data_IF_060687672513
#
_entry.id   IF_060687672513
#
_cell.length_a   1.000
_cell.length_b   1.000
_cell.length_c   1.000
_cell.angle_alpha   90.00
_cell.angle_beta   90.00
_cell.angle_gamma   90.00
#
_symmetry.space_group_name_H-M   'P 1'
#
loop_
_entity.id
_entity.type
_entity.pdbx_description
1 polymer ?
#
# COMPACT_ATOMS: atom_id res chain seq x y z
N UNK A 1 7.10 -1.98 -26.40
CA UNK A 1 7.05 -3.28 -26.40
C UNK A 1 5.82 -3.67 -25.99
N UNK A 2 5.09 -4.13 -26.11
CA UNK A 2 3.61 -4.80 -25.64
C UNK A 2 4.07 -5.90 -24.79
N UNK A 3 3.54 -6.04 -23.22
CA UNK A 3 3.75 -7.46 -23.03
C UNK A 3 2.92 -8.37 -23.36
N UNK A 4 3.33 -9.00 -23.98
CA UNK A 4 2.34 -10.91 -24.64
C UNK A 4 2.38 -11.78 -23.22
N UNK A 5 0.85 -12.11 -22.85
CA UNK A 5 1.27 -13.27 -21.92
C UNK A 5 2.12 -14.16 -22.42
N UNK A 6 2.56 -15.07 -21.63
CA UNK A 6 3.30 -16.24 -22.39
C UNK A 6 1.90 -17.48 -22.37
N UNK A 7 2.06 -18.08 -23.67
CA UNK A 7 0.95 -19.06 -24.01
C UNK A 7 1.67 -20.15 -24.43
N UNK A 8 1.25 -21.43 -23.60
CA UNK A 8 2.85 -22.43 -23.89
C UNK A 8 1.84 -23.71 -25.31
N UNK A 9 0.55 -23.66 -25.23
CA UNK A 9 -0.29 -24.58 -25.92
C UNK A 9 -1.24 -23.18 -26.65
N UNK A 10 -2.54 -23.85 -26.94
CA UNK A 10 -3.60 -23.31 -27.57
C UNK A 10 -4.35 -22.17 -26.69
N UNK A 11 -5.35 -21.52 -27.44
CA UNK A 11 -5.22 -19.86 -26.89
C UNK A 11 -5.86 -19.65 -25.14
N UNK A 12 -7.17 -21.62 -25.00
CA UNK A 12 -7.29 -21.39 -23.48
C UNK A 12 -6.40 -22.20 -22.62
N UNK A 13 -5.10 -22.75 -22.83
CA UNK A 13 -4.25 -23.03 -22.20
C UNK A 13 -3.33 -22.36 -21.09
N UNK A 14 -3.64 -22.44 -19.79
CA UNK A 14 -2.68 -22.00 -18.70
C UNK A 14 -2.08 -23.00 -17.76
N UNK A 15 -0.83 -22.65 -17.15
CA UNK A 15 -0.10 -23.85 -16.36
C UNK A 15 -1.05 -24.29 -15.22
N UNK A 16 -1.79 -25.75 -15.13
CA UNK A 16 -2.00 -26.54 -14.35
C UNK A 16 -1.65 -26.11 -12.91
N UNK A 17 -2.48 -26.05 -11.66
CA UNK A 17 -1.74 -26.06 -10.39
C UNK A 17 -0.87 -27.56 -10.39
N UNK A 18 -0.03 -27.91 -9.55
CA UNK A 18 0.65 -28.70 -9.45
C UNK A 18 -0.44 -29.81 -9.07
N UNK A 19 -1.35 -29.65 -8.14
CA UNK A 19 -2.14 -30.70 -7.62
C UNK A 19 -2.86 -31.45 -8.95
N UNK A 20 -3.28 -30.47 -9.84
CA UNK A 20 -3.99 -31.02 -11.48
C UNK A 20 -2.60 -31.95 -12.14
N UNK A 21 -1.80 -31.71 -12.07
CA UNK A 21 -0.12 -32.35 -12.80
C UNK A 21 -0.39 -34.02 -12.12
N UNK A 22 -0.12 -34.55 -10.88
CA UNK A 22 0.26 -35.24 -10.49
C UNK A 22 -1.16 -35.54 -8.87
N UNK A 23 -1.54 -36.42 -9.31
CA UNK A 23 -1.91 -37.23 -7.70
C UNK A 23 -1.24 -38.19 -7.03
N UNK A 24 -0.31 -38.10 -7.02
CA UNK A 24 1.00 -38.97 -6.70
C UNK A 24 0.66 -38.73 -4.87
N UNK A 25 0.48 -40.31 -4.42
CA UNK A 25 0.47 -40.57 -3.22
C UNK A 25 2.32 -40.57 -2.43
N UNK A 26 2.88 -40.09 -2.16
CA UNK A 26 4.17 -40.21 -1.28
C UNK A 26 4.06 -40.80 0.00
N UNK A 27 4.30 -41.93 0.42
CA UNK A 27 4.87 -42.83 1.05
C UNK A 27 6.09 -42.53 1.94
N UNK A 28 5.60 -42.55 3.25
CA UNK A 28 6.58 -42.29 4.37
C UNK A 28 7.50 -43.47 4.89
N UNK A 29 8.46 -43.59 4.15
CA UNK A 29 9.02 -44.60 4.78
C UNK A 29 10.14 -43.95 6.25
N UNK A 30 10.05 -44.63 7.35
CA UNK A 30 11.07 -44.50 8.36
C UNK A 30 10.88 -42.85 8.67
N UNK A 31 9.66 -42.82 9.20
CA UNK A 31 9.83 -41.60 10.15
C UNK A 31 10.22 -41.34 11.65
N UNK A 32 11.22 -40.41 12.09
CA UNK A 32 11.61 -40.01 13.18
C UNK A 32 10.55 -39.80 14.32
N UNK A 33 9.48 -39.45 14.11
CA UNK A 33 8.35 -39.60 15.07
C UNK A 33 7.90 -41.07 15.35
N UNK A 34 6.91 -40.70 16.22
CA UNK A 34 6.06 -42.10 17.35
C UNK A 34 4.82 -42.50 16.20
N UNK A 35 4.47 -43.68 15.93
CA UNK A 35 3.88 -43.67 14.50
C UNK A 35 2.65 -43.25 14.85
N UNK A 36 1.84 -42.85 15.93
CA UNK A 36 0.54 -42.43 16.46
C UNK A 36 0.42 -40.65 16.15
N UNK A 37 1.88 -40.28 15.94
CA UNK A 37 1.72 -38.81 15.30
C UNK A 37 2.69 -38.81 13.71
N UNK A 38 2.38 -39.99 13.45
CA UNK A 38 3.21 -40.01 11.39
C UNK A 38 1.92 -40.13 11.04
N UNK A 39 1.81 -39.47 9.87
CA UNK A 39 0.73 -39.89 8.58
C UNK A 39 1.29 -41.24 7.99
N UNK A 40 0.56 -42.38 7.36
CA UNK A 40 0.93 -43.15 6.50
C UNK A 40 1.30 -42.82 5.10
N UNK A 41 0.70 -41.55 5.04
CA UNK A 41 0.71 -41.28 3.49
C UNK A 41 0.47 -39.64 3.61
N UNK A 42 1.12 -38.87 2.49
CA UNK A 42 1.34 -37.89 2.29
C UNK A 42 0.36 -37.58 0.49
N UNK A 43 -1.00 -37.01 0.61
CA UNK A 43 -1.34 -36.47 -0.71
C UNK A 43 -0.94 -35.23 -0.73
N UNK A 44 0.61 -35.38 -1.97
CA UNK A 44 0.91 -34.06 -2.35
C UNK A 44 2.04 -34.62 -3.45
N UNK A 45 1.47 -34.04 -4.24
CA UNK A 45 2.51 -33.93 -5.57
C UNK A 45 4.01 -34.01 -5.41
N UNK A 46 4.54 -34.79 -5.64
CA UNK A 46 6.18 -35.14 -5.60
C UNK A 46 6.87 -34.74 -7.06
N UNK A 47 6.47 -33.68 -8.13
CA UNK A 47 7.15 -33.88 -9.02
C UNK A 47 8.85 -33.67 -8.82
N UNK A 48 9.62 -34.05 -10.11
CA UNK A 48 11.05 -33.39 -10.21
C UNK A 48 11.46 -32.29 -10.10
N UNK A 49 13.09 -31.98 -9.85
CA UNK A 49 12.87 -30.54 -9.27
C UNK A 49 13.14 -29.55 -11.16
N UNK A 50 12.89 -30.40 -12.25
CA UNK A 50 13.39 -29.81 -13.24
C UNK A 50 11.85 -29.15 -13.68
N UNK A 51 10.86 -30.27 -13.52
CA UNK A 51 9.20 -30.19 -13.45
C UNK A 51 8.85 -28.51 -12.71
N UNK A 52 9.32 -28.80 -11.40
CA UNK A 52 8.89 -28.17 -10.47
C UNK A 52 9.69 -26.33 -10.68
N UNK A 53 10.19 -25.92 -10.91
CA UNK A 53 11.44 -25.10 -11.60
C UNK A 53 10.55 -24.73 -13.12
N UNK A 54 10.07 -25.61 -14.04
CA UNK A 54 9.59 -25.15 -15.61
C UNK A 54 7.66 -24.67 -15.03
N UNK A 55 7.38 -25.50 -13.71
CA UNK A 55 6.30 -24.72 -13.53
C UNK A 55 5.54 -23.85 -12.96
N UNK A 56 6.87 -23.12 -12.38
CA UNK A 56 6.70 -22.40 -11.71
C UNK A 56 7.34 -20.67 -12.73
N UNK A 57 8.41 -21.34 -13.43
CA UNK A 57 8.45 -20.33 -14.48
C UNK A 57 7.27 -19.94 -15.41
N UNK A 58 6.99 -20.96 -15.73
CA UNK A 58 5.43 -20.68 -16.61
C UNK A 58 4.41 -20.19 -16.20
N UNK A 59 4.08 -20.19 -14.20
CA UNK A 59 3.36 -19.25 -13.63
C UNK A 59 3.87 -18.06 -13.86
N UNK A 60 4.90 -17.43 -13.23
CA UNK A 60 6.04 -16.35 -13.26
C UNK A 60 5.63 -15.64 -14.93
N UNK A 61 5.41 -16.63 -16.17
CA UNK A 61 5.75 -15.94 -16.92
C UNK A 61 3.84 -15.36 -17.62
N UNK A 62 3.29 -16.53 -17.18
CA UNK A 62 1.57 -15.91 -16.81
C UNK A 62 0.98 -14.98 -16.25
N UNK A 63 1.96 -14.07 -15.21
CA UNK A 63 1.53 -13.11 -14.21
C UNK A 63 2.19 -11.99 -14.76
N UNK A 64 1.40 -10.68 -14.52
CA UNK A 64 1.96 -9.68 -14.84
C UNK A 64 2.45 -9.00 -13.72
N UNK A 65 3.68 -8.28 -13.99
CA UNK A 65 3.96 -7.29 -12.79
C UNK A 65 4.49 -5.90 -12.91
N UNK A 66 5.04 -4.98 -12.49
CA UNK A 66 5.88 -4.41 -12.48
C UNK A 66 7.14 -4.43 -12.99
N UNK A 67 7.90 -5.61 -13.15
CA UNK A 67 9.05 -5.89 -14.46
C UNK A 67 8.37 -6.05 -15.63
N UNK A 68 6.83 -6.47 -15.29
CA UNK A 68 6.75 -6.48 -16.90
C UNK A 68 5.99 -5.52 -17.95
N UNK A 69 5.54 -4.48 -16.83
CA UNK A 69 5.39 -3.28 -17.57
C UNK A 69 4.58 -2.41 -16.61
N UNK A 70 3.70 -1.21 -17.02
CA UNK A 70 2.91 -0.15 -15.92
C UNK A 70 2.19 -1.17 -15.14
N UNK A 71 1.96 -0.78 -14.17
CA UNK A 71 0.88 -0.81 -12.92
C UNK A 71 0.22 0.48 -12.77
N UNK A 72 -0.25 0.99 -13.10
CA UNK A 72 -1.11 2.19 -13.16
C UNK A 72 -2.17 2.65 -12.37
N UNK A 73 -1.82 1.54 -11.19
CA UNK A 73 -3.61 1.25 -10.24
C UNK A 73 -3.24 2.55 -8.70
N UNK A 74 -4.54 3.43 -9.40
CA UNK A 74 -4.51 4.55 -8.01
C UNK A 74 -4.46 4.14 -6.94
N UNK A 75 -3.89 5.05 -5.68
CA UNK A 75 -3.96 4.98 -4.60
C UNK A 75 -3.07 3.53 -4.16
N UNK A 76 -2.45 2.71 -5.02
CA UNK A 76 -1.41 1.81 -4.62
C UNK A 76 0.33 1.84 -4.80
N UNK A 77 0.09 3.16 -5.89
CA UNK A 77 1.72 3.56 -5.90
C UNK A 77 2.48 2.26 -5.88
N UNK A 78 1.92 1.91 -7.38
CA UNK A 78 2.59 0.47 -7.62
C UNK A 78 3.98 0.68 -8.93
N UNK A 79 4.96 1.75 -7.69
CA UNK A 79 6.33 1.67 -8.66
C UNK A 79 7.14 0.30 -8.72
N UNK A 80 8.23 0.39 -9.75
CA UNK A 80 8.89 -0.23 -10.13
C UNK A 80 9.98 -0.27 -8.85
N UNK A 81 10.58 -1.71 -8.51
CA UNK A 81 11.52 -2.19 -6.86
C UNK A 81 12.40 -2.49 -7.55
N UNK A 82 13.37 -1.63 -6.91
CA UNK A 82 15.12 -1.84 -7.49
C UNK A 82 15.40 -2.80 -7.16
N UNK A 83 16.30 -3.68 -8.35
CA UNK A 83 16.60 -5.14 -7.50
C UNK A 83 17.91 -5.05 -6.78
N UNK A 84 18.37 -3.59 -6.73
CA UNK A 84 19.67 -3.32 -5.72
C UNK A 84 18.35 -3.84 -3.71
N UNK A 85 17.53 -3.16 -4.09
CA UNK A 85 16.67 -3.66 -2.43
C UNK A 85 16.82 -5.06 -2.59
N UNK A 86 16.72 -5.90 -3.10
CA UNK A 86 16.31 -7.58 -3.21
C UNK A 86 17.82 -7.93 -2.83
N UNK A 87 18.99 -7.14 -3.76
CA UNK A 87 20.14 -7.70 -2.89
C UNK A 87 20.49 -7.15 -1.92
N UNK A 88 20.06 -6.28 -0.96
CA UNK A 88 20.50 -5.81 0.14
C UNK A 88 19.36 -6.82 1.11
N UNK A 89 18.48 -7.26 1.30
CA UNK A 89 17.67 -7.75 1.71
C UNK A 89 18.43 -9.68 1.95
N UNK A 90 18.40 -10.02 0.73
CA UNK A 90 19.37 -11.52 0.27
C UNK A 90 20.35 -11.55 1.15
N UNK A 91 21.32 -10.53 1.56
CA UNK A 91 22.55 -10.47 2.42
C UNK A 91 22.54 -11.49 3.70
N UNK A 92 23.31 -12.12 3.61
CA UNK A 92 23.42 -13.07 5.16
C UNK A 92 23.56 -12.44 5.68
N UNK A 93 24.54 -11.18 6.25
CA UNK A 93 24.21 -10.22 7.56
C UNK A 93 23.01 -9.25 7.94
N UNK A 94 22.11 -9.49 6.56
CA UNK A 94 20.61 -9.07 6.95
C UNK A 94 19.68 -9.98 7.67
N UNK A 95 20.44 -11.23 7.57
CA UNK A 95 18.89 -11.92 8.17
C UNK A 95 19.40 -12.34 9.38
N UNK A 96 19.72 -11.10 10.35
CA UNK A 96 19.89 -10.85 11.74
C UNK A 96 18.73 -9.97 12.16
N UNK A 97 17.93 -10.87 13.12
CA UNK A 97 16.38 -9.90 13.74
C UNK A 97 17.16 -9.59 15.18
N UNK A 98 16.59 -7.75 14.80
CA UNK A 98 16.81 -6.88 15.62
C UNK A 98 16.30 -7.56 17.29
N UNK A 99 15.25 -8.38 17.35
CA UNK A 99 15.22 -9.20 19.18
C UNK A 99 16.24 -9.86 18.84
N UNK A 100 17.63 -10.10 19.07
CA UNK A 100 18.31 -10.48 19.51
C UNK A 100 19.12 -9.88 20.31
N UNK A 101 20.17 -10.37 21.42
CA UNK A 101 21.50 -9.71 22.09
C UNK A 101 22.12 -8.30 21.52
N UNK A 102 21.52 -7.07 21.95
CA UNK A 102 21.81 -5.97 21.48
C UNK A 102 23.22 -5.69 20.80
N UNK A 103 24.28 -6.25 22.13
CA UNK A 103 25.41 -6.26 21.66
C UNK A 103 25.92 -7.35 20.41
N UNK A 104 24.95 -8.00 19.90
CA UNK A 104 25.16 -8.66 18.75
C UNK A 104 24.61 -8.08 17.35
N UNK A 105 23.62 -6.98 17.73
CA UNK A 105 23.03 -6.51 16.33
C UNK A 105 22.73 -5.05 16.67
N UNK A 106 24.37 -4.67 16.70
CA UNK A 106 24.51 -2.98 16.76
C UNK A 106 24.27 -2.01 15.44
N UNK A 107 24.69 -3.16 14.00
CA UNK A 107 24.29 -2.57 12.88
C UNK A 107 23.44 -1.83 12.54
N UNK A 108 22.34 -3.56 13.00
CA UNK A 108 20.74 -3.64 12.81
C UNK A 108 20.05 -2.54 13.44
N UNK A 109 20.67 -2.10 14.66
CA UNK A 109 19.78 -1.06 15.32
C UNK A 109 20.36 0.45 15.32
N UNK A 110 21.13 0.78 14.78
CA UNK A 110 21.91 1.77 13.69
C UNK A 110 21.12 1.85 12.58
N UNK A 111 21.06 1.05 11.97
CA UNK A 111 20.19 1.41 10.74
C UNK A 111 18.43 1.75 10.79
N UNK A 112 18.26 1.06 11.96
CA UNK A 112 16.94 1.50 12.75
C UNK A 112 16.62 2.53 13.16
N UNK A 113 17.27 3.20 14.04
CA UNK A 113 17.90 4.22 14.41
C UNK A 113 17.94 5.39 13.13
N UNK A 114 18.87 5.20 13.01
CA UNK A 114 18.90 6.01 11.27
C UNK A 114 17.83 6.46 10.32
N UNK A 115 16.76 4.91 10.25
CA UNK A 115 15.86 5.28 9.48
C UNK A 115 14.46 6.20 10.04
N UNK A 116 14.71 5.91 11.16
CA UNK A 116 13.64 6.60 12.44
C UNK A 116 13.83 7.76 12.28
N UNK A 117 15.23 8.49 12.63
CA UNK A 117 15.54 9.91 11.67
C UNK A 117 15.29 10.23 10.44
N UNK A 118 15.44 9.56 9.58
CA UNK A 118 15.30 9.62 8.31
C UNK A 118 13.45 9.91 8.25
N UNK A 119 12.49 9.07 8.01
CA UNK A 119 11.51 9.13 8.44
C UNK A 119 10.99 10.25 9.03
N UNK A 120 11.33 10.98 9.99
CA UNK A 120 11.01 12.20 11.12
C UNK A 120 11.31 13.11 10.49
N UNK A 121 12.60 13.60 9.49
CA UNK A 121 12.86 14.56 8.68
C UNK A 121 12.04 14.72 7.25
N UNK A 122 12.01 13.44 6.26
CA UNK A 122 10.85 13.34 5.79
C UNK A 122 9.42 13.73 6.22
N UNK A 123 9.28 13.28 7.32
CA UNK A 123 7.54 13.84 7.33
C UNK A 123 7.51 14.71 8.51
N UNK A 124 8.19 15.42 9.13
CA UNK A 124 8.32 16.57 10.11
C UNK A 124 7.87 15.99 11.53
N UNK A 125 8.24 14.81 11.64
CA UNK A 125 8.06 14.75 13.00
C UNK A 125 9.02 14.22 13.64
N UNK A 126 8.71 14.21 15.29
CA UNK A 126 10.19 14.11 15.85
C UNK A 126 10.27 13.08 16.56
N UNK A 127 9.42 12.00 16.40
CA UNK A 127 9.74 10.59 17.01
C UNK A 127 9.40 9.81 15.91
N UNK A 128 9.47 8.39 15.58
CA UNK A 128 9.09 7.39 14.44
C UNK A 128 9.12 6.11 14.96
N UNK A 129 7.81 5.40 15.01
CA UNK A 129 8.27 3.73 15.45
C UNK A 129 8.48 3.05 14.51
N UNK A 130 9.16 1.89 13.78
CA UNK A 130 9.30 1.29 12.81
C UNK A 130 8.37 -0.36 13.03
N UNK A 131 7.61 -0.15 13.99
CA UNK A 131 7.06 -1.49 14.43
C UNK A 131 5.54 -1.90 13.98
N UNK A 132 4.79 -1.08 13.55
CA UNK A 132 3.74 -1.36 12.24
C UNK A 132 3.85 -2.28 11.22
N UNK A 133 3.71 -3.26 10.88
CA UNK A 133 4.21 -4.44 9.59
C UNK A 133 3.22 -3.90 8.29
N UNK A 134 2.37 -3.14 8.77
CA UNK A 134 1.71 -2.97 7.29
C UNK A 134 0.82 -0.94 7.57
N UNK A 135 0.27 -0.80 6.67
CA UNK A 135 -0.03 0.76 6.55
C UNK A 135 -1.16 0.53 7.75
N UNK A 136 -2.45 0.03 7.21
CA UNK A 136 -3.04 -0.30 8.32
C UNK A 136 -3.18 -0.37 9.09
N UNK A 137 -2.21 -1.22 9.92
CA UNK A 137 -1.08 -1.42 11.29
C UNK A 137 -1.13 0.07 11.43
N UNK A 138 -0.48 0.93 10.94
CA UNK A 138 0.09 1.99 10.94
C UNK A 138 -0.89 3.08 11.67
N UNK A 139 -2.28 3.01 10.43
CA UNK A 139 -3.19 3.59 10.59
C UNK A 139 -4.05 3.25 12.06
N UNK A 140 -4.16 1.99 12.77
CA UNK A 140 -4.26 1.51 13.98
C UNK A 140 -3.32 2.28 14.91
N UNK A 141 -2.79 1.48 14.91
CA UNK A 141 -1.43 2.41 15.86
C UNK A 141 -1.70 3.53 16.19
N UNK A 142 -1.40 4.17 15.38
CA UNK A 142 -1.89 5.83 15.50
C UNK A 142 -2.27 6.34 16.03
N UNK A 143 -3.80 5.58 15.99
CA UNK A 143 -5.12 6.00 16.59
C UNK A 143 -5.09 5.28 17.97
N UNK A 144 -4.15 4.26 18.22
CA UNK A 144 -4.11 3.91 19.62
C UNK A 144 -2.85 4.72 20.70
N UNK A 145 -2.38 5.52 19.77
CA UNK A 145 -1.88 6.55 20.26
C UNK A 145 -2.46 7.95 20.46
N UNK A 146 -3.42 7.96 19.75
CA UNK A 146 -4.56 9.30 19.80
C UNK A 146 -5.31 8.83 21.40
N UNK A 147 -6.06 7.68 21.47
CA UNK A 147 -6.63 7.38 22.54
C UNK A 147 -5.68 7.65 23.70
N UNK A 148 -4.47 6.37 23.74
CA UNK A 148 -3.61 6.93 24.85
C UNK A 148 -3.70 8.28 25.38
N UNK A 149 -3.17 9.23 24.49
CA UNK A 149 -2.84 10.64 24.57
C UNK A 149 -3.94 11.34 25.54
N UNK A 150 -5.48 11.43 24.67
CA UNK A 150 -6.32 11.70 25.62
C UNK A 150 -6.49 11.32 26.78
N UNK A 151 -7.08 9.76 27.00
CA UNK A 151 -7.22 9.44 28.11
C UNK A 151 -6.05 9.62 29.39
N UNK A 152 -4.48 9.92 29.11
CA UNK A 152 -3.54 10.30 29.83
C UNK A 152 -3.95 11.86 30.69
N UNK A 153 -4.50 12.72 29.63
CA UNK A 153 -5.52 14.04 30.25
C UNK A 153 -6.99 13.69 30.66
N UNK A 154 -7.57 13.09 31.03
CA UNK A 154 -8.34 12.95 31.39
C UNK A 154 -9.62 13.08 30.55
N UNK A 155 -9.24 12.72 29.04
CA UNK A 155 -10.45 13.73 28.22
C UNK A 155 -11.22 11.95 27.25
N UNK A 156 -12.12 12.15 27.74
CA UNK A 156 -13.26 10.79 27.24
C UNK A 156 -13.43 11.57 25.47
N UNK A 157 -12.41 11.44 24.29
CA UNK A 157 -12.84 11.68 23.12
C UNK A 157 -13.14 10.37 22.44
N UNK A 158 -14.14 10.74 21.36
CA UNK A 158 -15.41 8.99 21.01
C UNK A 158 -15.19 9.04 19.48
N UNK A 159 -14.66 10.47 19.56
CA UNK A 159 -15.21 10.39 17.55
C UNK A 159 -13.98 10.80 16.86
N UNK A 160 -13.46 9.95 16.05
CA UNK A 160 -12.77 10.29 14.36
C UNK A 160 -13.39 10.59 12.94
N UNK A 161 -13.20 11.72 12.98
CA UNK A 161 -13.46 12.52 11.93
C UNK A 161 -12.80 12.22 10.05
N UNK A 162 -13.51 11.32 9.43
CA UNK A 162 -13.24 10.86 8.52
C UNK A 162 -13.51 11.57 6.84
N UNK A 163 -12.76 12.21 6.14
CA UNK A 163 -14.01 12.61 4.79
C UNK A 163 -14.38 11.54 3.94
N UNK A 164 -15.14 11.74 2.98
CA UNK A 164 -15.79 10.97 2.49
C UNK A 164 -15.10 10.26 0.95
N UNK A 165 -14.03 10.53 0.68
CA UNK A 165 -12.80 10.64 -0.31
C UNK A 165 -11.94 10.11 0.24
N UNK A 166 -11.89 9.28 1.56
CA UNK A 166 -10.77 9.02 2.58
C UNK A 166 -11.09 6.99 1.75
N UNK A 167 -9.59 6.39 1.99
CA UNK A 167 -9.89 5.15 1.93
C UNK A 167 -10.90 4.03 3.26
N UNK A 168 -11.04 3.01 3.00
CA UNK A 168 -11.96 2.38 3.41
C UNK A 168 -11.51 1.89 4.78
N UNK A 169 -9.73 1.71 4.90
CA UNK A 169 -8.85 1.29 5.33
C UNK A 169 -9.30 2.38 7.14
N UNK A 170 -9.04 3.75 6.64
CA UNK A 170 -9.43 4.65 7.72
C UNK A 170 -10.79 4.23 8.86
N UNK A 171 -11.88 4.17 7.96
CA UNK A 171 -13.20 3.94 8.87
C UNK A 171 -12.51 2.34 9.56
N UNK A 172 -12.01 1.30 9.13
CA UNK A 172 -12.00 0.19 9.47
C UNK A 172 -10.99 0.07 10.79
N UNK A 173 -9.96 1.40 10.37
CA UNK A 173 -9.05 1.66 11.65
C UNK A 173 -9.27 1.88 12.82
N UNK A 174 -10.34 3.38 12.65
CA UNK A 174 -11.62 3.79 13.88
C UNK A 174 -11.96 3.32 14.17
N UNK A 175 -12.83 2.49 13.38
CA UNK A 175 -13.52 1.85 14.69
C UNK A 175 -12.89 0.14 15.12
N UNK A 176 -12.15 -0.05 14.48
CA UNK A 176 -11.54 -1.27 15.22
C UNK A 176 -10.27 -0.91 16.50
N UNK A 177 -10.00 0.80 16.62
CA UNK A 177 -9.43 1.63 17.86
C UNK A 177 -10.79 1.68 18.91
N UNK A 178 -11.92 1.55 18.81
CA UNK A 178 -12.83 1.81 19.72
C UNK A 178 -13.77 2.85 19.24
N UNK A 179 -13.41 3.76 17.94
CA UNK A 179 -14.26 5.12 17.93
C UNK A 179 -15.16 5.11 16.85
N UNK A 180 -15.82 5.79 17.55
CA UNK A 180 -17.29 6.58 16.23
C UNK A 180 -16.33 7.32 15.14
N UNK A 181 -16.94 6.49 14.13
CA UNK A 181 -17.09 7.29 12.69
C UNK A 181 -17.56 8.46 12.26
N UNK A 182 -17.18 9.85 12.33
CA UNK A 182 -17.78 10.48 11.73
C UNK A 182 -17.47 11.01 10.39
N UNK A 183 -18.24 10.66 9.28
CA UNK A 183 -17.86 11.18 8.04
C UNK A 183 -18.23 12.29 7.81
N UNK A 184 -16.93 13.47 7.04
CA UNK A 184 -17.17 14.43 6.47
C UNK A 184 -17.49 14.26 5.12
N UNK A 185 -18.10 14.72 4.26
CA UNK A 185 -18.82 15.34 3.25
C UNK A 185 -17.49 16.30 2.49
N UNK A 186 -17.41 15.61 1.21
CA UNK A 186 -16.27 16.55 0.24
C UNK A 186 -17.57 17.60 -0.33
N UNK A 187 -16.84 18.67 -0.60
CA UNK A 187 -16.77 20.04 -1.26
C UNK A 187 -17.28 19.94 -3.03
N UNK A 188 -17.83 20.72 -3.12
CA UNK A 188 -17.91 20.67 -5.07
C UNK A 188 -16.80 20.27 -5.89
N UNK A 189 -15.68 21.16 -5.22
CA UNK A 189 -14.17 20.57 -5.58
C UNK A 189 -13.26 19.65 -5.44
N UNK A 190 -14.21 18.31 -4.76
CA UNK A 190 -13.55 17.46 -4.13
C UNK A 190 -12.56 17.70 -3.07
N UNK A 191 -12.48 18.41 -2.46
CA UNK A 191 -11.69 18.90 -0.68
C UNK A 191 -12.99 18.60 0.48
N UNK A 192 -12.19 18.75 1.84
CA UNK A 192 -12.73 18.80 2.41
C UNK A 192 -14.18 20.13 2.47
N UNK A 193 -15.13 19.56 3.10
CA UNK A 193 -16.06 20.96 3.17
C UNK A 193 -15.70 21.91 4.61
N UNK A 194 -14.85 22.68 4.75
CA UNK A 194 -14.75 23.72 6.03
C UNK A 194 -15.92 23.72 6.58
N UNK A 195 -17.12 24.25 6.10
CA UNK A 195 -18.55 24.41 6.92
C UNK A 195 -19.03 22.61 7.86
N UNK A 196 -18.86 21.95 6.65
CA UNK A 196 -18.91 20.59 7.56
C UNK A 196 -17.96 20.16 8.38
N UNK A 197 -16.49 20.52 8.18
CA UNK A 197 -16.01 20.51 9.33
C UNK A 197 -16.47 21.05 10.44
N UNK A 198 -16.52 22.57 10.50
CA UNK A 198 -16.68 22.89 11.79
C UNK A 198 -17.78 22.71 12.55
N UNK A 199 -19.25 22.34 11.61
CA UNK A 199 -20.68 22.04 12.10
C UNK A 199 -19.97 20.79 13.10
N UNK A 200 -19.17 19.39 12.83
CA UNK A 200 -18.98 18.14 13.15
C UNK A 200 -18.12 18.19 14.46
N UNK A 201 -16.77 19.41 14.14
CA UNK A 201 -15.66 19.22 15.00
C UNK A 201 -16.41 20.04 16.45
N UNK A 202 -15.86 18.55 17.37
CA UNK A 202 -16.01 19.40 19.26
C UNK A 202 -15.37 18.57 19.91
N UNK A 203 -16.08 18.64 21.69
CA UNK A 203 -15.47 17.98 22.15
C UNK A 203 -15.47 16.73 22.52
N UNK A 204 -15.69 15.76 21.70
CA UNK A 204 -15.83 14.26 21.11
C UNK A 204 -14.98 13.94 20.30
N UNK A 205 -14.10 15.08 19.44
CA UNK A 205 -13.49 14.51 18.39
C UNK A 205 -12.19 14.34 19.36
N UNK A 206 -11.78 13.18 18.80
CA UNK A 206 -10.22 12.64 18.78
C UNK A 206 -9.64 12.88 18.22
N UNK A 207 -9.67 12.67 16.54
CA UNK A 207 -8.97 13.13 15.44
C UNK A 207 -9.22 13.88 14.19
N UNK A 208 -8.93 13.90 13.31
CA UNK A 208 -9.26 13.92 11.82
C UNK A 208 -8.38 12.92 11.23
N UNK A 209 -9.23 12.06 10.29
CA UNK A 209 -7.80 11.44 9.79
C UNK A 209 -7.96 12.02 7.91
N UNK A 210 -7.00 12.32 7.30
CA UNK A 210 -6.85 13.00 6.34
C UNK A 210 -5.69 12.39 5.35
N UNK A 211 -6.13 11.93 3.67
CA UNK A 211 -5.04 11.66 3.10
C UNK A 211 -4.94 13.64 2.80
N UNK A 212 -3.26 13.91 2.33
CA UNK A 212 -2.91 14.53 1.45
C UNK A 212 -1.82 14.68 0.33
N UNK A 213 -2.10 14.63 -0.99
CA UNK A 213 -3.01 14.98 -1.59
C UNK A 213 -4.32 13.85 -1.24
N UNK A 214 -5.48 14.24 -1.49
CA UNK A 214 -6.36 12.80 -1.19
C UNK A 214 -6.58 11.77 -2.46
N UNK A 215 -7.94 10.79 -2.49
CA UNK A 215 -7.76 10.05 -3.19
C UNK A 215 -8.19 10.59 -4.74
N UNK A 216 -8.51 12.20 -4.82
CA UNK A 216 -8.67 12.41 -6.26
C UNK A 216 -7.30 13.50 -6.88
N UNK A 217 -6.02 12.77 -5.90
CA UNK A 217 -5.13 13.51 -6.09
C UNK A 217 -4.99 14.73 -6.12
N UNK A 218 -6.10 15.42 -4.97
CA UNK A 218 -6.26 16.64 -5.00
C UNK A 218 -5.43 17.60 -3.27
N UNK A 219 -4.69 18.59 -3.52
CA UNK A 219 -3.73 18.70 -2.65
C UNK A 219 -5.01 19.75 -2.00
N UNK A 220 -5.00 19.91 -0.38
CA UNK A 220 -6.03 20.20 0.91
C UNK A 220 -5.25 21.74 0.62
N UNK A 221 -5.75 22.94 0.18
CA UNK A 221 -5.64 23.96 0.00
C UNK A 221 -5.71 24.68 1.11
N UNK A 222 -6.25 24.58 2.20
CA UNK A 222 -6.95 25.03 3.27
C UNK A 222 -6.71 24.11 4.42
N UNK A 223 -5.26 23.89 3.91
CA UNK A 223 -4.91 22.85 5.46
C UNK A 223 -4.50 23.02 6.36
N UNK A 224 -4.12 24.49 6.53
CA UNK A 224 -3.52 25.30 7.88
C UNK A 224 -4.80 25.39 8.69
N UNK A 225 -6.05 25.92 8.16
CA UNK A 225 -7.16 26.16 8.76
C UNK A 225 -7.91 24.89 9.05
N UNK A 226 -8.00 23.60 8.58
CA UNK A 226 -7.92 22.64 8.94
C UNK A 226 -7.44 22.11 10.16
N UNK A 227 -6.35 22.54 10.17
CA UNK A 227 -5.88 21.99 11.44
C UNK A 227 -5.66 22.98 12.60
N UNK A 228 -5.71 24.46 12.12
CA UNK A 228 -6.17 25.29 12.83
C UNK A 228 -8.12 25.12 13.72
N UNK A 229 -8.98 24.73 13.08
CA UNK A 229 -10.28 24.08 13.20
C UNK A 229 -10.30 23.12 14.40
N UNK A 230 -9.24 21.86 14.32
CA UNK A 230 -9.49 20.87 14.76
C UNK A 230 -8.53 20.75 16.19
N UNK A 231 -7.62 21.77 15.75
CA UNK A 231 -6.79 21.55 17.72
C UNK A 231 -6.99 22.63 18.19
N UNK A 232 -7.98 23.56 17.84
CA UNK A 232 -8.75 24.41 18.45
C UNK A 232 -9.78 24.18 19.62
N UNK A 233 -10.59 22.78 18.79
CA UNK A 233 -11.19 21.97 19.57
C UNK A 233 -10.71 20.98 20.37
N UNK A 234 -9.01 20.46 20.61
CA UNK A 234 -7.98 19.33 21.16
C UNK A 234 -7.77 18.60 20.62
N UNK A 235 -8.86 18.39 19.47
CA UNK A 235 -8.56 17.21 18.70
C UNK A 235 -7.15 17.02 17.93
N UNK A 236 -6.89 16.00 17.45
CA UNK A 236 -5.26 15.54 16.75
C UNK A 236 -5.82 15.62 15.14
N UNK A 237 -4.63 15.71 14.49
CA UNK A 237 -4.77 15.88 13.08
C UNK A 237 -3.88 14.54 12.38
N UNK A 238 -4.08 13.20 11.80
CA UNK A 238 -3.73 12.66 11.51
C UNK A 238 -3.78 12.33 9.96
N UNK A 239 -2.43 12.29 9.33
CA UNK A 239 -1.98 11.97 8.16
C UNK A 239 -1.68 10.76 7.60
N UNK A 240 -2.80 10.07 6.77
CA UNK A 240 -2.72 9.02 6.49
C UNK A 240 -1.55 9.11 4.72
N UNK A 241 -0.47 8.40 4.78
CA UNK A 241 0.97 8.55 4.29
C UNK A 241 0.73 7.47 2.76
N UNK A 242 -0.50 7.06 2.62
CA UNK A 242 -0.85 6.63 1.31
C UNK A 242 -0.01 7.79 0.09
N UNK A 243 -0.33 8.36 0.13
CA UNK A 243 0.40 9.72 -1.08
C UNK A 243 1.28 10.68 -0.48
N UNK A 244 2.48 9.95 0.13
CA UNK A 244 3.69 11.07 0.55
C UNK A 244 4.25 11.08 -0.76
N UNK A 245 4.23 9.95 -1.51
CA UNK A 245 4.91 10.03 -2.81
C UNK A 245 4.88 11.25 -3.22
N UNK A 246 3.87 12.35 -3.44
CA UNK A 246 3.32 13.32 -4.23
C UNK A 246 4.58 14.64 -3.50
N UNK A 247 4.55 14.48 -1.77
CA UNK A 247 5.03 15.29 -1.10
C UNK A 247 6.90 15.61 -1.17
N UNK A 248 7.42 14.30 -1.15
CA UNK A 248 8.86 13.80 -1.01
C UNK A 248 9.98 15.19 -1.60
N UNK A 249 10.34 15.47 0.14
CA UNK A 249 11.25 17.32 -0.64
C UNK A 249 10.40 18.91 -1.23
N UNK A 250 8.96 18.02 -1.01
CA UNK A 250 8.92 19.86 -1.38
C UNK A 250 7.84 20.12 -0.35
N UNK A 251 7.14 19.25 0.33
CA UNK A 251 6.17 20.19 1.86
C UNK A 251 6.19 18.55 2.70
N UNK A 252 6.20 18.54 3.65
CA UNK A 252 6.35 17.90 4.95
C UNK A 252 5.14 17.96 5.58
N UNK A 253 4.37 16.59 5.93
CA UNK A 253 3.03 16.91 6.70
C UNK A 253 3.13 17.86 8.23
N UNK A 254 3.98 16.98 9.17
CA UNK A 254 4.58 17.76 10.55
C UNK A 254 4.08 19.95 10.37
N UNK A 255 4.49 20.48 8.72
CA UNK A 255 4.81 21.44 8.89
C UNK A 255 3.43 22.06 8.33
N UNK A 256 2.91 20.87 8.67
CA UNK A 256 1.15 21.75 8.11
C UNK A 256 0.28 21.28 8.87
N UNK A 257 0.67 21.03 10.76
CA UNK A 257 0.38 20.79 11.59
C UNK A 257 -0.01 19.18 11.80
N UNK A 258 0.25 18.31 11.08
CA UNK A 258 -0.41 16.84 11.52
C UNK A 258 0.59 16.46 12.66
N UNK A 259 -0.17 15.99 13.28
CA UNK A 259 0.48 15.50 14.56
C UNK A 259 1.00 13.67 14.94
N UNK A 260 0.15 12.89 13.71
CA UNK A 260 0.50 11.65 13.90
C UNK A 260 0.30 11.67 12.39
N UNK A 261 1.47 10.94 11.71
CA UNK A 261 1.71 10.32 10.80
C UNK A 261 2.00 8.54 10.20
N UNK A 262 1.58 7.78 9.65
CA UNK A 262 2.09 6.82 9.20
C UNK A 262 2.78 6.65 8.08
N UNK A 263 3.34 5.80 7.38
CA UNK A 263 4.36 5.93 6.13
C UNK A 263 3.70 4.46 5.42
N UNK A 264 3.44 4.28 3.90
CA UNK A 264 3.43 3.28 3.60
C UNK A 264 4.65 2.91 2.98
N UNK A 265 6.07 2.30 3.31
CA UNK A 265 7.09 1.90 3.17
C UNK A 265 7.19 1.61 1.54
N UNK A 266 5.89 0.49 1.24
CA UNK A 266 5.50 0.04 -0.04
C UNK A 266 5.16 0.71 -1.01
N UNK A 267 4.70 2.03 -0.51
CA UNK A 267 4.35 3.18 -1.44
C UNK A 267 5.07 3.64 -2.08
N UNK A 268 5.60 4.69 -1.12
CA UNK A 268 6.36 5.33 -1.35
C UNK A 268 8.15 5.73 -1.16
N UNK A 269 8.29 4.19 -0.84
CA UNK A 269 9.88 4.12 -0.66
C UNK A 269 10.09 2.73 -1.86
N UNK A 270 9.75 2.16 -2.57
CA UNK A 270 9.60 1.29 -3.61
C UNK A 270 9.61 -0.11 -2.98
N UNK A 271 9.27 -0.64 -1.89
CA UNK A 271 9.65 -2.29 -1.32
C UNK A 271 8.45 -3.00 -2.16
N UNK A 272 8.24 -3.78 -1.82
CA UNK A 272 7.29 -4.62 -2.64
C UNK A 272 5.94 -4.78 -2.05
N UNK A 273 5.13 -4.89 -2.52
CA UNK A 273 3.42 -5.28 -2.15
C UNK A 273 3.28 -6.54 -1.88
N UNK A 274 4.20 -7.60 -2.75
CA UNK A 274 4.09 -8.64 -2.41
C UNK A 274 2.93 -9.81 -2.36
N UNK A 275 1.98 -9.15 -3.58
CA UNK A 275 0.49 -9.85 -3.50
C UNK A 275 -0.09 -9.80 -2.21
N UNK A 276 -0.23 -8.99 -1.50
CA UNK A 276 -0.87 -8.89 0.07
C UNK A 276 -0.04 -8.74 1.27
N UNK A 277 0.98 -8.70 1.26
CA UNK A 277 1.79 -8.89 2.17
C UNK A 277 3.36 -7.76 1.55
N UNK A 278 4.86 -8.17 1.74
CA UNK A 278 5.62 -7.55 2.88
C UNK A 278 5.89 -5.74 2.56
N UNK A 279 5.32 -5.74 3.58
CA UNK A 279 4.69 -4.00 3.69
C UNK A 279 5.38 -3.61 5.33
N UNK A 280 5.54 -2.12 5.46
CA UNK A 280 5.23 -1.89 6.66
C UNK A 280 4.56 -0.69 6.82
N UNK A 281 4.20 -0.01 7.87
CA UNK A 281 3.32 1.30 8.42
C UNK A 281 4.02 1.90 9.47
N UNK A 282 5.25 2.04 9.27
CA UNK A 282 5.98 3.11 10.62
C UNK A 282 4.93 4.01 10.89
N UNK A 283 5.22 4.73 12.03
CA UNK A 283 4.54 5.94 12.36
C UNK A 283 5.34 6.75 13.06
N UNK A 284 4.75 8.36 12.34
CA UNK A 284 5.59 9.41 13.13
C UNK A 284 4.76 10.51 13.79
N UNK A 285 5.60 10.95 14.54
CA UNK A 285 4.50 11.69 16.18
C UNK A 285 4.90 13.05 16.33
N UNK A 286 4.22 13.89 16.84
CA UNK A 286 5.24 15.07 17.55
C UNK A 286 5.91 14.72 18.67
N UNK A 287 6.31 15.38 19.26
CA UNK A 287 7.04 15.12 20.85
C UNK A 287 6.34 15.26 21.85
N UNK A 288 4.84 15.85 21.81
CA UNK A 288 4.07 15.36 22.80
C UNK A 288 3.42 14.01 22.62
N UNK A 289 3.61 13.28 22.06
CA UNK A 289 2.71 12.42 21.36
C UNK A 289 3.67 10.83 21.35
N UNK A 290 5.12 11.29 21.34
CA UNK A 290 6.51 10.60 21.63
C UNK A 290 6.42 9.04 22.74
N UNK A 291 5.77 9.97 23.73
CA UNK A 291 5.61 8.87 24.79
C UNK A 291 5.06 7.71 25.12
N UNK A 292 3.88 7.89 23.89
CA UNK A 292 3.13 6.89 23.82
C UNK A 292 3.34 5.68 22.46
N UNK A 293 4.61 5.90 21.88
CA UNK A 293 5.15 5.23 21.19
C UNK A 293 4.95 3.57 21.60
N UNK A 294 4.64 2.89 20.50
CA UNK A 294 5.11 1.52 20.95
C UNK A 294 6.31 0.77 21.29
N UNK A 295 6.82 -0.20 22.46
CA UNK A 295 7.46 -0.43 22.76
C UNK A 295 8.32 -1.85 22.51
N UNK A 296 9.59 -2.17 22.16
CA UNK A 296 10.68 -0.91 22.64
C UNK A 296 10.82 -0.26 21.06
N UNK A 297 11.47 0.59 21.95
CA UNK A 297 11.92 1.38 20.84
C UNK A 297 13.24 2.04 20.74
N UNK A 298 13.90 2.06 19.34
CA UNK A 298 15.09 2.57 19.51
C UNK A 298 15.85 3.42 19.88
N UNK A 299 17.13 3.92 20.24
CA UNK A 299 17.73 4.92 20.25
C UNK A 299 18.94 4.66 20.12
N UNK A 300 20.32 5.72 20.37
CA UNK A 300 21.60 6.17 20.32
C UNK A 300 22.17 6.61 22.27
N UNK A 301 22.52 5.46 22.71
CA UNK A 301 23.13 5.89 24.65
C UNK A 301 24.62 5.80 24.03
N UNK A 302 25.48 6.70 24.68
CA UNK A 302 26.37 6.76 25.08
C UNK A 302 27.43 6.17 23.65
N UNK A 303 26.93 6.25 22.51
CA UNK A 303 27.64 5.54 20.89
C UNK A 303 27.83 4.30 21.12
N UNK A 304 26.78 3.64 21.57
CA UNK A 304 25.84 2.31 21.48
C UNK A 304 24.19 2.65 21.26
N UNK A 305 24.17 1.78 20.11
CA UNK A 305 22.41 1.41 20.11
C UNK A 305 21.76 0.63 20.94
N UNK A 306 20.61 0.89 21.46
CA UNK A 306 19.98 0.52 22.61
C UNK A 306 18.45 -0.15 22.68
N UNK A 307 17.78 -1.10 22.71
CA UNK A 307 15.90 -0.72 23.01
C UNK A 307 15.74 -0.60 24.46
N UNK A 308 14.78 0.59 24.12
CA UNK A 308 14.46 1.48 25.33
C UNK A 308 12.83 1.36 25.51
N UNK A 309 12.10 1.32 26.14
CA UNK A 309 10.35 1.25 26.55
C UNK A 309 10.13 2.83 26.77
N UNK A 310 9.75 3.42 25.52
CA UNK A 310 8.73 4.77 26.10
C UNK A 310 8.16 5.05 27.15
N UNK A 311 8.51 6.21 28.27
CA UNK A 311 7.07 6.07 29.48
C UNK A 311 5.73 5.63 29.47
N UNK A 312 4.87 5.95 28.53
CA UNK A 312 3.75 5.58 28.60
C UNK A 312 2.97 5.00 27.26
N UNK A 313 4.18 4.36 26.82
CA UNK A 313 4.16 3.43 25.65
C UNK A 313 2.69 2.70 26.03
N UNK A 314 2.14 2.65 24.60
CA UNK A 314 0.71 1.68 24.28
C UNK A 314 1.10 0.54 24.20
N UNK A 315 2.26 -0.17 24.50
CA UNK A 315 2.63 -1.94 24.72
C UNK A 315 3.36 -1.88 22.93
N UNK A 316 3.69 -3.20 22.90
CA UNK A 316 4.14 -3.97 22.09
C UNK A 316 2.53 -4.05 20.47
N UNK A 317 2.93 -3.68 19.72
CA UNK A 317 1.61 -3.77 18.50
C UNK A 317 2.01 -4.85 17.44
N UNK A 318 3.45 -5.51 17.37
CA UNK A 318 3.98 -6.71 16.48
C UNK A 318 4.55 -7.38 17.10
N UNK A 319 4.59 -8.63 16.99
CA UNK A 319 5.06 -9.69 17.57
C UNK A 319 6.80 -9.94 17.26
N UNK A 320 7.45 -8.94 16.50
CA UNK A 320 8.69 -8.64 16.09
C UNK A 320 8.60 -6.82 15.88
N UNK A 321 9.89 -6.12 15.98
CA UNK A 321 10.32 -4.73 15.66
C UNK A 321 10.07 -4.04 14.14
N UNK A 322 8.38 -4.76 13.75
CA UNK A 322 8.47 -4.86 12.30
C UNK A 322 8.87 -5.99 11.29
N UNK A 323 8.60 -5.24 10.13
CA UNK A 323 8.95 -6.11 9.15
C UNK A 323 10.20 -6.04 8.27
N UNK A 324 11.67 -6.39 8.84
CA UNK A 324 12.72 -6.08 9.28
C UNK A 324 13.75 -5.96 7.91
N UNK A 325 13.56 -7.18 7.13
CA UNK A 325 13.58 -7.04 5.66
C UNK A 325 13.39 -5.79 4.97
N UNK A 326 12.03 -5.13 5.28
CA UNK A 326 11.29 -4.39 3.85
C UNK A 326 11.52 -2.89 4.58
N UNK A 327 12.23 -2.76 6.04
CA UNK A 327 12.77 -1.59 6.43
C UNK A 327 13.65 -1.16 6.06
N UNK A 328 14.98 -2.19 6.00
CA UNK A 328 16.20 -2.34 5.61
C UNK A 328 16.17 -2.13 3.93
N UNK A 329 14.91 -2.78 3.07
CA UNK A 329 15.12 -2.27 1.77
C UNK A 329 14.71 -0.76 1.37
N UNK A 330 13.51 -0.19 2.55
CA UNK A 330 13.21 1.14 2.56
C UNK A 330 14.61 2.06 3.12
N UNK A 331 15.41 1.74 4.33
CA UNK A 331 16.69 2.33 4.24
C UNK A 331 17.50 2.72 2.99
N UNK A 332 17.31 1.23 2.21
CA UNK A 332 18.24 1.54 0.91
C UNK A 332 18.02 1.97 -0.08
N UNK A 333 16.61 2.09 -0.14
CA UNK A 333 16.15 3.34 -0.98
C UNK A 333 16.70 4.58 -1.02
N UNK A 334 16.12 5.58 0.41
CA UNK A 334 16.07 6.55 0.92
C UNK A 334 18.06 6.72 0.57
N UNK A 335 18.51 6.40 1.30
CA UNK A 335 20.36 6.22 0.59
C UNK A 335 20.58 6.36 0.02
N UNK A 336 20.18 5.55 -1.01
CA UNK A 336 20.58 5.55 -2.82
C UNK A 336 20.00 6.74 -3.10
N UNK A 337 18.91 7.11 -3.11
CA UNK A 337 18.44 8.68 -3.81
C UNK A 337 18.85 9.62 -2.96
N UNK A 338 19.29 9.85 -2.03
CA UNK A 338 19.28 10.91 -1.00
C UNK A 338 18.24 12.10 -1.00
N UNK A 339 18.51 13.23 -0.43
CA UNK A 339 17.85 14.17 -0.63
C UNK A 339 17.14 14.43 -2.52
N UNK A 340 17.80 14.60 -2.85
CA UNK A 340 17.76 15.48 -4.44
C UNK A 340 17.12 14.10 -4.79
N UNK A 341 17.53 13.18 -4.84
CA UNK A 341 16.61 11.84 -5.83
C UNK A 341 15.49 11.98 -5.15
N UNK A 342 14.91 11.91 -3.75
CA UNK A 342 13.61 11.84 -3.02
C UNK A 342 13.05 13.42 -3.48
N UNK A 343 13.51 13.83 -4.14
CA UNK A 343 12.99 15.30 -4.14
C UNK A 343 12.31 15.07 -5.63
N UNK A 344 13.11 14.54 -6.59
CA UNK A 344 13.06 14.43 -7.94
C UNK A 344 12.19 13.15 -8.26
N UNK A 345 11.93 12.28 -7.23
CA UNK A 345 10.91 11.25 -7.11
C UNK A 345 9.49 11.73 -7.26
N UNK A 346 9.67 13.10 -6.58
CA UNK A 346 7.69 13.69 -6.42
C UNK A 346 7.47 14.48 -7.40
N UNK A 347 8.57 15.25 -7.82
CA UNK A 347 8.03 15.89 -9.21
C UNK A 347 7.74 15.07 -10.36
N UNK A 348 8.70 13.97 -10.78
CA UNK A 348 8.13 13.23 -11.70
C UNK A 348 6.68 12.39 -11.59
N UNK A 349 6.61 12.34 -10.17
CA UNK A 349 5.13 11.43 -10.36
C UNK A 349 3.96 12.13 -10.49
N UNK A 350 4.28 13.78 -10.12
CA UNK A 350 3.38 14.73 -10.61
C UNK A 350 3.28 15.11 -11.99
N UNK A 351 4.58 15.21 -12.57
CA UNK A 351 5.19 15.29 -13.89
C UNK A 351 3.93 14.05 -15.00
N UNK A 352 4.25 12.80 -14.52
CA UNK A 352 3.76 11.59 -15.17
C UNK A 352 2.51 11.74 -15.41
N UNK A 353 1.69 11.96 -14.12
CA UNK A 353 0.31 12.18 -14.01
C UNK A 353 -0.61 12.83 -14.87
N UNK A 354 0.23 14.19 -14.73
CA UNK A 354 -0.08 15.57 -15.76
C UNK A 354 -0.27 15.17 -17.14
N UNK A 355 1.10 14.40 -17.59
CA UNK A 355 1.27 14.00 -18.63
C UNK A 355 0.71 13.13 -19.85
N UNK A 356 -0.10 12.23 -18.69
CA UNK A 356 -0.51 11.25 -18.87
C UNK A 356 -2.15 11.24 -19.44
N UNK A 357 -2.50 11.98 -17.72
CA UNK A 357 -4.06 13.01 -18.13
C UNK A 357 -4.26 13.85 -19.26
N UNK A 358 -3.70 14.70 -20.02
CA UNK A 358 -3.74 15.42 -21.08
C UNK A 358 -3.41 14.41 -22.01
N UNK A 359 -3.08 13.18 -22.17
CA UNK A 359 -3.22 12.22 -23.61
C UNK A 359 -4.55 11.69 -23.49
N UNK A 360 -4.68 11.45 -22.34
CA UNK A 360 -6.25 10.66 -22.71
C UNK A 360 -7.53 10.97 -23.35
N UNK A 361 -8.26 10.20 -23.96
CA UNK A 361 -10.07 11.33 -23.86
C UNK A 361 -11.09 10.34 -23.10
N UNK A 362 -10.74 11.17 -22.02
CA UNK A 362 -11.36 10.66 -20.84
C UNK A 362 -11.90 11.67 -20.20
N UNK A 363 -12.93 11.89 -19.38
CA UNK A 363 -13.08 13.48 -18.55
C UNK A 363 -12.05 13.10 -17.18
N UNK A 364 -11.58 14.67 -17.07
CA UNK A 364 -11.28 14.48 -15.52
C UNK A 364 -12.03 15.62 -14.58
N UNK A 365 -13.13 14.81 -13.74
CA UNK A 365 -13.48 16.00 -13.42
C UNK A 365 -13.08 16.49 -12.51
N UNK A 366 -12.37 16.39 -11.81
CA UNK A 366 -11.70 17.22 -10.24
C UNK A 366 -10.33 17.50 -10.88
N UNK A 367 -9.77 18.85 -10.51
CA UNK A 367 -7.96 19.46 -10.76
C UNK A 367 -7.78 20.60 -9.90
N UNK A 368 -6.78 21.27 -10.01
CA UNK A 368 -5.72 20.18 -10.26
C UNK A 368 -5.08 19.14 -9.69
N UNK A 369 -4.80 18.31 -10.17
CA UNK A 369 -4.11 17.23 -9.23
C UNK A 369 -3.08 17.01 -8.83
N UNK A 370 -1.98 16.07 -8.53
CA UNK A 370 -0.68 15.72 -8.17
C UNK A 370 -0.11 14.87 -9.04
N UNK A 371 -0.20 13.47 -8.36
CA UNK A 371 0.91 12.58 -8.68
C UNK A 371 -0.25 11.34 -9.18
N UNK A 372 -1.61 11.39 -8.77
CA UNK A 372 -2.72 10.47 -9.38
C UNK A 372 -3.87 11.15 -10.02
N UNK A 373 -4.61 11.05 -10.19
CA UNK A 373 -6.11 11.41 -11.11
C UNK A 373 -6.70 10.32 -11.47
N UNK A 374 -8.34 10.72 -11.01
CA UNK A 374 -9.69 9.96 -11.61
C UNK A 374 -10.08 10.97 -12.83
N UNK A 375 -10.71 9.47 -13.66
CA UNK A 375 -11.23 9.90 -14.86
C UNK A 375 -12.49 9.26 -14.70
N UNK A 376 -13.63 9.80 -15.39
CA UNK A 376 -14.74 8.75 -15.62
C UNK A 376 -15.27 8.35 -16.88
N UNK A 377 -15.36 6.79 -16.64
CA UNK A 377 -15.54 6.25 -17.98
C UNK A 377 -16.94 6.39 -18.85
N UNK A 378 -17.62 7.43 -17.99
CA UNK A 378 -18.84 8.45 -18.57
C UNK A 378 -19.48 7.17 -18.50
N UNK A 379 -20.83 7.16 -19.98
CA UNK A 379 -21.72 5.68 -20.12
C UNK A 379 -20.98 4.36 -19.98
N UNK A 380 -19.34 4.03 -19.98
CA UNK A 380 -19.16 3.09 -20.02
C UNK A 380 -18.88 2.41 -18.80
N UNK A 381 -18.81 1.07 -18.79
CA UNK A 381 -18.75 -0.29 -17.70
C UNK A 381 -17.24 0.57 -17.40
N UNK A 382 -16.74 0.96 -15.91
CA UNK A 382 -15.35 0.70 -15.87
C UNK A 382 -14.81 -0.09 -15.92
N UNK A 383 -15.00 -1.56 -15.40
CA UNK A 383 -14.95 -2.75 -15.80
C UNK A 383 -14.59 -3.09 -16.39
N UNK A 384 -15.13 -2.57 -17.67
CA UNK A 384 -15.32 -2.92 -19.17
C UNK A 384 -13.93 -2.63 -19.41
N UNK A 385 -14.34 -1.11 -19.54
CA UNK A 385 -12.80 -0.28 -20.41
C UNK A 385 -11.52 -1.22 -19.55
N UNK A 386 -11.42 -1.32 -18.24
CA UNK A 386 -10.02 -2.04 -17.51
C UNK A 386 -9.83 -3.06 -18.59
N UNK A 387 -11.21 -4.34 -18.52
CA UNK A 387 -10.86 -5.53 -18.98
C UNK A 387 -10.19 -5.45 -20.77
N UNK A 388 -10.52 -4.28 -21.14
CA UNK A 388 -10.38 -4.15 -22.93
C UNK A 388 -8.51 -3.52 -22.78
N UNK A 389 -7.89 -2.84 -21.96
CA UNK A 389 -7.10 -2.25 -21.82
C UNK A 389 -6.16 -3.83 -21.20
N UNK A 390 -6.14 -4.54 -20.53
CA UNK A 390 -5.69 -6.54 -20.70
C UNK A 390 -5.58 -6.73 -22.03
N UNK A 391 -6.23 -6.43 -22.89
CA UNK A 391 -5.99 -6.82 -24.47
C UNK A 391 -4.74 -6.07 -24.88
N UNK A 392 -4.70 -4.71 -24.45
CA UNK A 392 -3.64 -3.54 -24.73
C UNK A 392 -1.95 -4.26 -24.36
N UNK A 393 -1.66 -5.48 -23.45
CA UNK A 393 -0.82 -5.87 -22.61
C UNK A 393 -0.42 -5.11 -21.73
N UNK A 394 -1.13 -3.62 -21.08
CA UNK A 394 -1.18 -3.22 -19.84
C UNK A 394 -2.05 -3.53 -19.14
N UNK A 395 -1.39 -3.73 -17.46
CA UNK A 395 -2.56 -3.56 -16.47
C UNK A 395 -3.51 -2.40 -15.88
N UNK A 396 -4.47 -2.49 -16.37
CA UNK A 396 -5.71 -1.67 -15.91
C UNK A 396 -5.54 -0.38 -14.54
N UNK A 397 -6.20 0.13 -14.20
CA UNK A 397 -6.15 1.78 -13.35
C UNK A 397 -7.08 0.72 -12.34
N UNK A 398 -7.23 1.79 -11.11
CA UNK A 398 -8.12 1.27 -10.48
C UNK A 398 -9.88 1.36 -10.88
N UNK A 399 -10.94 0.59 -10.16
CA UNK A 399 -11.64 0.93 -11.28
C UNK A 399 -12.93 1.22 -10.01
N UNK A 400 -14.39 1.70 -10.41
CA UNK A 400 -15.48 2.27 -9.55
C UNK A 400 -14.77 2.74 -8.19
N UNK A 401 -14.55 3.49 -7.57
CA UNK A 401 -13.49 3.96 -6.82
C UNK A 401 -12.35 5.39 -7.00
N UNK A 402 -12.68 6.13 -6.37
CA UNK A 402 -13.58 6.65 -5.47
C UNK A 402 -14.67 6.61 -5.68
N UNK A 403 -15.75 6.53 -5.52
CA UNK A 403 -17.49 6.88 -5.51
C UNK A 403 -17.57 8.15 -6.41
N UNK A 404 -17.04 9.36 -5.26
CA UNK A 404 -17.08 10.59 -6.15
C UNK A 404 -17.48 10.81 -7.51
N UNK A 405 -16.81 9.70 -8.27
CA UNK A 405 -16.95 9.75 -9.56
C UNK A 405 -17.66 8.45 -10.30
N UNK A 406 -18.54 8.89 -11.17
CA UNK A 406 -19.15 7.64 -11.65
C UNK A 406 -17.93 6.93 -12.61
N UNK A 407 -18.40 5.48 -12.50
CA UNK A 407 -17.74 4.97 -13.49
C UNK A 407 -16.44 5.12 -13.25
N UNK A 408 -15.44 5.37 -11.94
CA UNK A 408 -14.48 5.84 -11.99
C UNK A 408 -12.88 4.86 -12.37
N UNK A 409 -12.46 5.49 -12.77
CA UNK A 409 -10.76 4.86 -13.48
C UNK A 409 -10.02 5.94 -12.85
N UNK A 410 -9.28 4.90 -11.73
CA UNK A 410 -8.14 5.96 -10.29
C UNK A 410 -6.63 5.50 -10.79
N UNK A 411 -6.32 6.21 -11.76
CA UNK A 411 -4.99 5.95 -12.23
C UNK A 411 -3.87 7.18 -11.39
N UNK A 412 -2.53 6.04 -11.09
CA UNK A 412 -1.29 6.59 -10.69
C UNK A 412 -0.11 5.97 -11.65
N UNK A 413 0.35 6.24 -12.51
CA UNK A 413 1.31 6.28 -13.45
C UNK A 413 2.58 5.90 -12.52
N UNK A 414 2.92 6.36 -11.53
CA UNK A 414 4.72 6.81 -10.84
C UNK A 414 5.35 7.54 -11.67
N UNK A 415 6.27 7.47 -10.84
CA UNK A 415 7.66 8.30 -11.04
C UNK A 415 8.72 7.09 -12.14
N UNK A 416 8.54 6.24 -11.96
CA UNK A 416 9.50 5.16 -12.51
C UNK A 416 9.12 5.04 -13.70
N UNK A 417 7.62 5.12 -14.52
CA UNK A 417 7.70 5.40 -15.60
C UNK A 417 8.16 6.59 -17.31
N UNK A 418 8.49 5.98 -17.84
CA UNK A 418 9.36 6.12 -19.04
C UNK A 418 8.47 7.15 -19.82
N UNK A 419 8.63 8.26 -20.64
CA UNK A 419 7.54 8.51 -21.50
C UNK A 419 6.95 7.45 -22.03
N UNK A 420 8.10 6.67 -22.65
CA UNK A 420 7.25 4.93 -23.94
C UNK A 420 6.23 4.50 -23.08
N UNK A 421 6.35 4.62 -21.96
CA UNK A 421 5.65 3.76 -21.38
C UNK A 421 4.43 4.37 -20.73
N UNK A 422 4.52 5.48 -20.78
CA UNK A 422 3.31 6.98 -20.42
C UNK A 422 2.59 6.72 -22.03
N UNK A 423 3.08 6.78 -23.05
CA UNK A 423 2.29 6.92 -24.34
C UNK A 423 1.76 5.34 -24.43
N UNK A 424 2.54 4.19 -23.99
CA UNK A 424 1.69 2.89 -23.89
C UNK A 424 0.52 2.87 -23.34
N UNK A 425 0.21 3.31 -22.15
CA UNK A 425 -0.93 3.71 -21.29
C UNK A 425 -2.07 4.44 -22.06
N UNK A 426 -1.34 5.80 -22.78
CA UNK A 426 -2.29 6.46 -23.60
C UNK A 426 -3.16 5.59 -24.49
N UNK A 427 -2.14 5.37 -25.26
CA UNK A 427 -2.94 4.61 -26.30
C UNK A 427 -3.64 3.35 -26.22
N UNK A 428 -3.76 2.89 -24.71
CA UNK A 428 -4.27 1.50 -24.25
C UNK A 428 -5.90 2.19 -24.00
N UNK A 429 -5.64 3.66 -23.44
CA UNK A 429 -6.82 4.45 -22.87
C UNK A 429 -7.54 4.66 -24.31
N UNK A 430 -7.11 5.18 -24.65
CA UNK A 430 -7.53 5.58 -26.42
C UNK A 430 -8.18 4.61 -27.08
N UNK A 431 -8.32 3.56 -27.01
CA UNK A 431 -8.35 1.83 -27.58
C UNK A 431 -9.45 1.46 -27.02
N UNK A 432 -9.48 2.13 -25.74
CA UNK A 432 -10.82 1.78 -24.90
C UNK A 432 -12.00 2.80 -25.17
N UNK A 433 -11.60 3.65 -24.83
CA UNK A 433 -12.28 5.03 -25.40
C UNK A 433 -13.01 4.85 -26.87
N UNK A 434 -12.60 4.52 -27.94
CA UNK A 434 -12.78 4.29 -29.41
C UNK A 434 -13.54 2.72 -29.30
N UNK A 435 -13.16 2.09 -28.68
CA UNK A 435 -13.92 0.73 -28.89
C UNK A 435 -15.66 1.02 -28.61
N UNK A 436 -16.19 -0.59 -29.32
CA UNK A 436 -17.42 -0.54 -29.40
C UNK A 436 -18.14 -1.29 -28.08
N UNK A 437 -19.55 -0.28 -27.94
CA UNK A 437 -19.81 -1.67 -26.25
C UNK A 437 -19.96 -2.86 -26.60
N UNK A 438 -20.21 -4.03 -27.32
CA UNK A 438 -20.20 -5.16 -27.97
C UNK A 438 -18.08 -5.97 -27.86
N UNK A 439 -17.59 -5.22 -28.06
CA UNK A 439 -16.14 -5.48 -28.01
C UNK A 439 -15.55 -5.35 -26.57
N UNK A 440 -16.22 -4.06 -25.73
CA UNK A 440 -16.03 -4.05 -24.33
C UNK A 440 -16.51 -4.85 -23.70
N UNK A 441 -17.92 -5.20 -23.42
CA UNK A 441 -18.46 -6.16 -22.89
C UNK A 441 -17.34 -7.62 -22.91
N UNK A 442 -17.17 -7.85 -23.87
CA UNK A 442 -17.00 -9.05 -24.44
C UNK A 442 -15.16 -9.29 -23.51
N UNK A 443 -14.61 -8.34 -23.75
CA UNK A 443 -13.14 -8.11 -23.71
C UNK A 443 -12.61 -8.79 -22.14
N UNK A 444 -11.37 -9.40 -21.68
CA UNK A 444 -10.01 -9.70 -22.51
C UNK A 444 -10.74 -11.28 -23.33
N UNK A 445 -9.57 -10.32 -24.84
CA UNK A 445 -9.43 -11.47 -25.43
C UNK A 445 -8.68 -12.02 -25.86
N UNK A 446 -7.49 -11.37 -25.24
CA UNK A 446 -5.67 -11.80 -25.18
C UNK A 446 -5.09 -12.11 -24.05
N UNK A 447 -5.69 -12.10 -23.01
CA UNK A 447 -5.36 -12.97 -21.73
C UNK A 447 -5.12 -14.51 -21.68
N UNK A 448 -4.91 -15.22 -21.00
CA UNK A 448 -4.85 -16.37 -20.68
C UNK A 448 -6.40 -17.00 -20.19
N UNK A 449 -6.60 -16.37 -19.26
CA UNK A 449 -8.01 -16.52 -18.22
C UNK A 449 -8.66 -15.31 -18.57
N UNK A 450 -9.92 -15.69 -19.22
CA UNK A 450 -11.16 -15.03 -20.00
C UNK A 450 -12.04 -14.34 -18.71
N UNK A 451 -12.97 -13.78 -18.88
CA UNK A 451 -13.76 -13.03 -17.54
C UNK A 451 -14.07 -14.63 -17.09
N UNK A 452 -13.79 -14.39 -15.12
CA UNK A 452 -13.75 -14.93 -14.19
C UNK A 452 -15.50 -14.55 -13.93
N UNK A 453 -16.27 -16.01 -13.25
CA UNK A 453 -17.65 -15.95 -12.18
C UNK A 453 -16.82 -15.00 -11.04
N UNK A 454 -16.81 -13.82 -10.96
CA UNK A 454 -16.23 -12.97 -9.36
C UNK A 454 -17.54 -13.72 -8.32
N UNK A 455 -19.07 -13.58 -8.67
CA UNK A 455 -19.50 -14.15 -7.71
C UNK A 455 -19.48 -15.48 -6.88
N UNK A 456 -19.34 -15.98 -7.86
CA UNK A 456 -18.87 -17.75 -7.90
C UNK A 456 -17.29 -17.42 -6.72
N UNK A 457 -16.57 -17.09 -7.10
CA UNK A 457 -15.31 -16.87 -6.65
C UNK A 457 -15.23 -16.28 -5.11
N UNK A 458 -16.07 -15.35 -5.06
CA UNK A 458 -16.18 -14.75 -3.55
C UNK A 458 -17.21 -15.39 -2.53
N UNK A 459 -18.57 -16.00 -2.92
CA UNK A 459 -19.57 -16.93 -2.39
C UNK A 459 -18.65 -18.37 -2.06
N UNK A 460 -18.26 -18.94 -2.89
CA UNK A 460 -18.07 -20.28 -3.03
C UNK A 460 -16.40 -20.55 -2.78
N UNK A 461 -15.53 -19.71 -2.54
CA UNK A 461 -14.33 -20.27 -2.17
C UNK A 461 -13.12 -21.12 -2.15
N UNK A 462 -12.84 -21.68 -3.09
CA UNK A 462 -11.89 -23.24 -2.87
C UNK A 462 -10.16 -23.05 -2.54
N UNK A 463 -10.38 -22.82 -0.90
CA UNK A 463 -9.39 -22.09 -0.50
C UNK A 463 -8.51 -23.49 0.12
N UNK A 464 -8.90 -24.79 -0.01
CA UNK A 464 -7.91 -25.92 0.50
C UNK A 464 -7.90 -27.03 -0.50
N UNK A 465 -6.61 -27.59 -0.47
CA UNK A 465 -6.47 -28.66 -1.17
C UNK A 465 -7.39 -29.91 -1.16
N UNK A 466 -8.44 -29.99 -0.23
CA UNK A 466 -9.44 -31.08 -0.25
C UNK A 466 -10.65 -30.49 -0.84
N UNK A 467 -11.14 -29.04 -0.94
CA UNK A 467 -12.12 -28.43 -1.80
C UNK A 467 -11.83 -28.64 -3.39
N UNK A 468 -10.33 -28.73 -3.80
CA UNK A 468 -9.81 -28.90 -5.47
C UNK A 468 -10.43 -30.44 -5.88
N UNK A 469 -9.85 -31.56 -4.08
CA UNK A 469 -9.54 -32.67 -4.74
C UNK A 469 -11.58 -33.51 -5.14
N UNK A 470 -12.48 -32.77 -4.54
CA UNK A 470 -14.03 -32.89 -4.91
C UNK A 470 -14.51 -32.11 -5.81
N UNK A 471 -13.57 -31.73 -6.44
CA UNK A 471 -14.64 -30.97 -7.40
C UNK A 471 -13.90 -31.70 -8.91
#
# INVERSE_FOLDING_TARGET
MRYDQARWSEADHYEPLLIEKRSETVEIEDSPLPDDLTREQLRMPSPAEPELARHYTRLSQETYGVDSGPVPLGSCTMKYNPSLLEAVAADENAAVHPDRPEESVQGTLEIMATLQDWLGRIGGMDAVTLQPPAGAAGEYTGLLIAKAYHESRGEDRSEVLIPDSAHGTNFASAAMAGFEVVELPSGEDGRVDLNALTAAVGDETAALMLTNPNTLGLFERDIDEIAEIVHDAGGLLYYDGANLNALLGQARPGDMGFDIMHYNVHKTFATPHGGGGPGAGPVGVTADLAPFLPRPHVRESEGEYELYDPERSIGKVHGYQGNWLVLLKAYAYIRRLGDAGLAETSRKAVLNANYLAERIDFEIPYGPFHHEFVASAGDRDAANVAKHMLDRGVHPPTTKWPELVDEALMVEPTEAESKETLELLADAFDAASNADPDTLESSPHRTTARRIDQVEAARSPRLSWRALEDS
#
